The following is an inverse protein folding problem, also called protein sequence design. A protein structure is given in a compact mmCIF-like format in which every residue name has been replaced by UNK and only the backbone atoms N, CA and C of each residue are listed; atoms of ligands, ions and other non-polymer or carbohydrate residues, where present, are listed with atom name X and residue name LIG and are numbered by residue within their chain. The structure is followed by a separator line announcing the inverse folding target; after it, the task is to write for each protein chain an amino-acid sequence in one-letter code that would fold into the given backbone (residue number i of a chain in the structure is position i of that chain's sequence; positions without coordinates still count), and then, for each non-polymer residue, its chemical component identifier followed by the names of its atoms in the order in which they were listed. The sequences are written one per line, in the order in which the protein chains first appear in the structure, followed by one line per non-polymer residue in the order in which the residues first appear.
data_IF_727594527675
#
_entry.id   IF_727594527675
#
_cell.length_a   1.000
_cell.length_b   1.000
_cell.length_c   1.000
_cell.angle_alpha   90.00
_cell.angle_beta   90.00
_cell.angle_gamma   90.00
#
_symmetry.space_group_name_H-M   'P 1'
#
loop_
_entity.id
_entity.type
_entity.pdbx_description
1 polymer ?
#
# COMPACT_ATOMS: atom_id res chain seq x y z
N UNK A 1 -6.66 -7.77 13.25
CA UNK A 1 -6.69 -8.14 11.83
C UNK A 1 -6.57 -6.53 11.11
N UNK A 2 -5.69 -6.86 10.02
CA UNK A 2 -5.46 -5.40 9.29
C UNK A 2 -6.51 -4.78 8.65
N UNK A 3 -7.24 -3.95 8.45
CA UNK A 3 -8.72 -3.98 7.91
C UNK A 3 -7.95 -2.42 6.89
N UNK A 4 -8.31 -3.43 5.52
CA UNK A 4 -8.38 -2.36 4.60
C UNK A 4 -9.12 -1.41 4.31
N UNK A 5 -9.43 0.02 4.21
CA UNK A 5 -10.30 1.09 4.10
C UNK A 5 -11.52 0.81 2.96
N UNK A 6 -12.64 1.19 3.14
CA UNK A 6 -13.37 0.93 1.46
C UNK A 6 -12.28 1.80 0.04
N UNK A 7 -12.09 2.46 0.40
CA UNK A 7 -11.16 3.43 -0.39
C UNK A 7 -9.47 3.08 -0.63
N UNK A 8 -9.28 1.44 -0.14
CA UNK A 8 -8.27 1.11 -0.35
C UNK A 8 -6.66 1.50 0.39
N UNK A 9 -6.93 2.24 0.94
CA UNK A 9 -6.04 3.02 2.03
C UNK A 9 -6.08 2.00 3.59
N UNK A 10 -4.92 2.53 4.02
CA UNK A 10 -4.60 1.76 5.62
C UNK A 10 -4.43 2.95 6.72
N UNK A 11 -4.99 2.68 8.05
CA UNK A 11 -4.80 3.62 8.84
C UNK A 11 -3.88 3.41 9.82
N UNK A 12 -2.60 4.26 9.81
CA UNK A 12 -1.90 4.42 10.39
C UNK A 12 -1.86 4.19 12.11
N UNK A 13 -1.84 2.84 12.77
CA UNK A 13 -2.24 2.34 14.06
C UNK A 13 -1.26 1.54 14.59
N UNK A 14 -1.35 1.00 15.72
CA UNK A 14 -0.59 0.60 16.63
C UNK A 14 -0.39 -1.16 16.22
N UNK A 15 -1.40 -1.62 15.86
CA UNK A 15 -1.71 -2.79 15.33
C UNK A 15 -0.77 -3.09 13.98
N UNK A 16 -0.72 -2.24 13.09
CA UNK A 16 -0.72 -1.80 11.65
C UNK A 16 1.31 -1.62 12.08
N UNK A 17 1.61 -1.17 12.91
CA UNK A 17 2.90 -0.58 13.13
C UNK A 17 3.53 -2.23 13.31
N UNK A 18 3.14 -2.77 14.13
CA UNK A 18 3.27 -4.25 15.28
C UNK A 18 3.42 -5.51 13.65
N UNK A 19 2.28 -5.15 12.87
CA UNK A 19 2.34 -6.16 12.04
C UNK A 19 3.46 -5.96 10.55
N UNK A 20 3.41 -4.35 10.41
CA UNK A 20 4.69 -4.44 10.10
C UNK A 20 5.80 -4.30 10.09
N UNK A 21 6.30 -4.85 11.49
CA UNK A 21 7.35 -5.11 12.02
C UNK A 21 8.19 -3.40 12.72
N UNK A 22 7.54 -2.22 12.23
CA UNK A 22 8.17 -1.55 12.43
C UNK A 22 7.56 -0.07 14.20
N UNK A 23 7.97 0.47 14.94
CA UNK A 23 7.72 1.61 15.79
C UNK A 23 6.69 2.47 15.61
N UNK A 24 5.42 2.39 15.70
CA UNK A 24 4.80 3.48 15.75
C UNK A 24 4.79 5.26 15.53
N UNK A 25 5.94 5.37 16.52
CA UNK A 25 6.70 6.36 16.55
C UNK A 25 7.59 6.74 15.20
N UNK A 26 8.20 5.58 14.62
CA UNK A 26 8.88 6.40 13.62
C UNK A 26 7.81 6.21 12.09
N UNK A 27 6.73 5.52 12.11
CA UNK A 27 5.81 5.66 10.66
C UNK A 27 5.36 7.15 10.93
N UNK A 28 4.63 7.42 12.45
CA UNK A 28 4.49 9.12 12.30
C UNK A 28 5.69 10.41 12.09
N UNK A 29 7.11 9.59 12.21
CA UNK A 29 8.12 11.00 11.96
C UNK A 29 8.35 10.72 9.91
N UNK A 30 7.68 9.35 9.99
CA UNK A 30 8.23 9.53 8.39
C UNK A 30 6.90 10.40 7.88
N UNK A 31 5.37 9.86 8.39
CA UNK A 31 4.64 10.73 7.65
C UNK A 31 4.49 12.17 7.93
N UNK A 32 5.26 12.59 9.04
CA UNK A 32 5.67 14.18 9.15
C UNK A 32 6.65 14.71 8.43
N UNK A 33 7.23 13.91 7.76
CA UNK A 33 8.20 14.82 6.53
C UNK A 33 7.70 14.38 5.40
N UNK A 34 6.55 14.26 5.37
CA UNK A 34 5.54 13.89 4.14
C UNK A 34 4.61 15.42 4.03
N UNK A 35 5.94 16.83 4.08
CA UNK A 35 5.11 18.49 4.42
C UNK A 35 4.03 19.03 3.13
N UNK A 36 3.83 18.19 2.03
CA UNK A 36 3.39 19.05 0.97
C UNK A 36 2.11 17.91 1.01
N UNK A 37 1.73 16.70 2.12
CA UNK A 37 0.31 16.43 1.94
C UNK A 37 0.12 16.93 3.54
N UNK A 38 -1.53 16.88 3.85
CA UNK A 38 -2.57 17.12 4.74
C UNK A 38 -1.53 16.26 5.99
N UNK A 39 -1.71 15.94 6.92
CA UNK A 39 -1.08 15.22 8.28
C UNK A 39 -1.74 13.91 8.09
N UNK A 40 -3.14 13.83 7.81
CA UNK A 40 -4.05 12.61 7.56
C UNK A 40 -3.76 11.72 6.44
N UNK A 41 -3.36 12.32 5.49
CA UNK A 41 -3.31 11.84 4.15
C UNK A 41 -1.92 11.08 4.28
N UNK A 42 -0.75 11.76 4.82
CA UNK A 42 0.47 11.53 4.74
C UNK A 42 0.51 10.26 6.03
N UNK A 43 0.00 9.74 6.93
CA UNK A 43 -0.37 9.24 7.96
C UNK A 43 -0.50 8.10 7.29
N UNK A 44 -1.36 8.27 6.09
CA UNK A 44 -2.74 6.87 5.34
C UNK A 44 -1.08 6.11 4.36
N UNK A 45 -1.17 7.44 3.71
CA UNK A 45 0.35 7.23 2.70
C UNK A 45 1.17 6.23 3.12
N UNK A 46 2.03 6.68 4.43
CA UNK A 46 2.71 6.11 4.97
C UNK A 46 2.35 4.27 5.53
N UNK A 47 1.01 4.18 5.78
CA UNK A 47 0.17 3.23 6.36
C UNK A 47 0.14 1.97 5.40
N UNK A 48 -0.38 3.00 4.63
CA UNK A 48 -0.51 1.78 3.26
C UNK A 48 0.38 1.50 2.26
N UNK A 49 1.42 2.28 2.29
CA UNK A 49 2.93 1.69 1.88
C UNK A 49 3.52 0.46 2.32
N UNK A 50 4.10 0.80 4.00
CA UNK A 50 4.24 0.04 4.58
C UNK A 50 3.20 -1.61 4.98
N UNK A 51 2.04 -1.56 4.30
CA UNK A 51 1.51 -2.79 4.26
C UNK A 51 1.53 -3.47 3.63
N UNK A 52 1.59 -2.37 1.93
CA UNK A 52 2.01 -3.46 0.95
C UNK A 52 3.02 -4.07 1.11
N UNK A 53 4.41 -3.41 1.17
CA UNK A 53 5.21 -4.18 1.39
C UNK A 53 5.45 -5.46 2.14
N UNK A 54 4.55 -5.04 3.40
CA UNK A 54 4.49 -6.17 4.45
C UNK A 54 3.82 -7.68 3.30
N UNK A 55 2.54 -7.05 3.14
CA UNK A 55 1.92 -8.06 1.98
C UNK A 55 2.98 -8.55 1.63
N UNK A 56 4.09 -7.99 0.51
CA UNK A 56 4.38 -7.88 -0.86
C UNK A 56 5.99 -9.53 -0.17
N UNK A 57 6.17 -9.08 1.07
CA UNK A 57 7.63 -9.96 2.04
C UNK A 57 6.91 -11.04 2.38
N UNK A 58 5.27 -10.88 3.06
CA UNK A 58 5.14 -12.19 3.68
C UNK A 58 4.50 -13.62 3.17
N UNK A 59 3.58 -12.73 1.98
CA UNK A 59 2.51 -13.46 1.48
C UNK A 59 2.68 -13.42 0.11
N UNK A 60 4.23 -13.76 -0.14
CA UNK A 60 4.43 -13.35 -2.05
C UNK A 60 4.35 -15.04 -2.43
N UNK A 61 4.32 -16.04 -1.68
CA UNK A 61 3.35 -17.09 -2.46
C UNK A 61 1.99 -17.29 -2.31
N UNK A 62 1.12 -16.37 -1.92
CA UNK A 62 -0.26 -16.16 -2.18
C UNK A 62 -0.76 -14.81 -2.72
N UNK A 63 0.14 -14.10 -4.27
CA UNK A 63 0.09 -12.90 -4.50
C UNK A 63 -1.48 -12.79 -5.40
N UNK A 64 -1.63 -13.91 -5.72
CA UNK A 64 -3.55 -13.96 -5.81
C UNK A 64 -4.69 -13.51 -5.08
N UNK A 65 -4.33 -13.96 -3.57
CA UNK A 65 -5.49 -13.81 -2.49
C UNK A 65 -5.08 -12.26 -2.45
N UNK A 66 -4.34 -11.43 -2.30
CA UNK A 66 -3.66 -9.98 -1.90
C UNK A 66 -4.14 -8.86 -3.07
N UNK A 67 -3.55 -9.69 -4.13
CA UNK A 67 -3.58 -8.74 -5.71
C UNK A 67 -4.33 -7.65 -5.48
N UNK A 68 -6.20 -8.07 -5.69
CA UNK A 68 -7.49 -6.71 -5.40
C UNK A 68 -6.72 -5.77 -4.15
N UNK A 69 -6.78 -6.19 -2.90
CA UNK A 69 -6.28 -5.33 -2.05
C UNK A 69 -5.11 -4.39 -2.26
N UNK A 70 -4.27 -4.74 -2.76
CA UNK A 70 -2.76 -4.33 -3.60
C UNK A 70 -3.50 -3.26 -4.29
N UNK A 71 -3.72 -3.76 -5.71
CA UNK A 71 -4.00 -2.85 -7.00
C UNK A 71 -5.29 -2.06 -6.07
N UNK A 72 -6.02 -1.67 -5.38
CA UNK A 72 -6.97 -0.71 -4.63
C UNK A 72 -5.58 0.05 -4.10
N UNK A 73 -5.02 -0.59 -3.11
CA UNK A 73 -3.78 0.07 -2.29
C UNK A 73 -3.20 1.60 -3.31
N UNK A 74 -2.43 0.69 -4.22
CA UNK A 74 -1.52 1.34 -5.54
C UNK A 74 -2.41 2.66 -6.04
N UNK A 75 -3.50 2.24 -6.46
CA UNK A 75 -4.82 3.34 -7.20
C UNK A 75 -4.83 4.52 -6.45
N UNK A 76 -5.11 4.38 -5.28
CA UNK A 76 -4.93 5.35 -3.88
C UNK A 76 -4.05 5.78 -3.71
N UNK A 77 -2.71 5.25 -3.49
CA UNK A 77 -1.48 5.90 -3.75
C UNK A 77 -1.33 7.18 -4.58
N UNK A 78 -1.49 6.90 -5.60
CA UNK A 78 -1.24 7.24 -7.00
C UNK A 78 -2.52 8.54 -6.82
N UNK A 79 -3.89 8.37 -6.36
CA UNK A 79 -4.38 10.11 -6.35
C UNK A 79 -3.85 10.84 -4.98
N UNK A 80 -3.63 10.19 -3.67
CA UNK A 80 -3.37 10.39 -2.66
C UNK A 80 -1.76 11.17 -2.59
N UNK A 81 -1.04 10.93 -3.39
CA UNK A 81 0.19 11.47 -3.53
C UNK A 81 0.42 12.47 -4.85
N UNK A 82 -0.38 12.04 -5.74
CA UNK A 82 -0.28 13.01 -6.85
C UNK A 82 0.86 12.85 -8.33
N UNK A 83 1.61 11.51 -7.32
CA UNK A 83 2.69 10.83 -8.56
C UNK A 83 1.85 9.75 -9.15
N UNK A 84 2.16 9.84 -10.66
CA UNK A 84 1.78 8.78 -11.22
C UNK A 84 2.63 7.76 -11.41
N UNK A 85 2.77 7.07 -10.15
CA UNK A 85 3.40 6.11 -9.94
C UNK A 85 3.19 5.06 -11.54
N UNK A 86 4.03 4.93 -12.58
CA UNK A 86 4.06 4.46 -13.79
C UNK A 86 3.96 3.00 -13.40
N UNK A 87 2.92 2.39 -12.89
CA UNK A 87 3.05 0.40 -12.56
C UNK A 87 3.71 -0.28 -13.63
N UNK A 88 4.90 -0.29 -12.94
CA UNK A 88 5.60 -1.77 -14.40
C UNK A 88 5.16 -3.04 -13.34
N UNK A 89 3.63 -3.32 -13.73
CA UNK A 89 3.54 -4.23 -13.40
C UNK A 89 3.93 -4.83 -14.27
N UNK A 90 4.76 -6.00 -14.63
CA UNK A 90 4.69 -7.33 -15.82
C UNK A 90 3.55 -7.59 -16.11
N UNK A 91 2.38 -6.99 -17.11
CA UNK A 91 1.73 -7.38 -17.32
C UNK A 91 1.90 -8.70 -18.46
N UNK A 92 1.93 -9.81 -18.03
CA UNK A 92 2.35 -10.84 -18.46
C UNK A 92 0.99 -10.56 -19.26
N UNK A 93 1.22 -10.53 -20.95
CA UNK A 93 0.34 -10.35 -21.86
C UNK A 93 0.05 -12.32 -21.89
N UNK A 94 -1.31 -12.51 -21.49
CA UNK A 94 -1.90 -13.53 -22.24
C UNK A 94 -1.70 -13.31 -23.21
N UNK A 95 -0.82 -13.39 -25.01
CA UNK A 95 -0.83 -13.58 -25.54
C UNK A 95 -1.89 -15.34 -26.13
N UNK A 96 -3.33 -14.71 -26.43
CA UNK A 96 -3.70 -15.13 -26.83
C UNK A 96 -3.94 -15.98 -28.02
N UNK A 97 -3.47 -17.21 -27.82
CA UNK A 97 -3.29 -18.06 -28.79
C UNK A 97 -4.07 -18.89 -28.99
N UNK A 98 -5.36 -18.40 -29.44
CA UNK A 98 -6.86 -19.26 -30.29
C UNK A 98 -6.93 -18.52 -31.61
N UNK A 99 -6.16 -19.58 -32.82
CA UNK A 99 -6.34 -20.18 -33.93
C UNK A 99 -6.63 -19.01 -35.30
#
# INVERSE_FOLDING_TARGET
MLAQQADGSWRLTRELAKAVGAKLKALKLEAASLTHLDPDTAAAVVATRWALQTLAVRLADREVEWSGAAAKARAWLLVATGQILICTDPVVAYADGAD
#
